data_IF_337201770108
#
_entry.id   IF_337201770108
#
_cell.length_a   1.000
_cell.length_b   1.000
_cell.length_c   1.000
_cell.angle_alpha   90.00
_cell.angle_beta   90.00
_cell.angle_gamma   90.00
#
_symmetry.space_group_name_H-M   'P 1'
#
loop_
_entity.id
_entity.type
_entity.pdbx_description
1 polymer ?
#
# COMPACT_ATOMS: atom_id res chain seq x y z
N UNK A 1 -71.29 45.45 -15.45
CA UNK A 1 -70.69 43.96 -15.24
C UNK A 1 -69.89 43.39 -17.01
N UNK A 2 -69.35 44.28 -17.42
CA UNK A 2 -68.31 43.59 -18.84
C UNK A 2 -66.94 43.72 -19.09
N UNK A 3 -66.93 44.03 -18.06
CA UNK A 3 -64.64 44.09 -18.39
C UNK A 3 -64.23 43.43 -17.42
N UNK A 4 -65.08 42.74 -16.71
CA UNK A 4 -64.07 40.95 -16.37
C UNK A 4 -64.01 40.59 -16.95
N UNK A 5 -64.36 40.15 -17.88
CA UNK A 5 -64.36 38.70 -19.26
C UNK A 5 -62.88 39.45 -19.87
N UNK A 6 -62.82 40.62 -20.33
CA UNK A 6 -61.41 40.84 -21.10
C UNK A 6 -60.27 40.39 -20.46
N UNK A 7 -59.97 40.67 -19.17
CA UNK A 7 -59.05 40.48 -18.85
C UNK A 7 -58.76 38.75 -18.24
N UNK A 8 -59.74 38.26 -17.88
CA UNK A 8 -59.45 36.55 -17.96
C UNK A 8 -59.24 36.30 -19.17
N UNK A 9 -59.46 36.73 -20.17
CA UNK A 9 -59.33 35.58 -21.64
C UNK A 9 -57.91 36.74 -21.74
N UNK A 10 -57.15 37.48 -21.27
CA UNK A 10 -55.97 38.00 -21.57
C UNK A 10 -54.67 37.79 -20.56
N UNK A 11 -55.27 36.94 -19.35
CA UNK A 11 -54.26 36.06 -18.54
C UNK A 11 -54.41 34.99 -19.16
N UNK A 12 -55.41 34.33 -19.45
CA UNK A 12 -55.62 32.72 -20.50
C UNK A 12 -54.89 32.70 -20.97
N UNK A 13 -54.63 34.16 -21.94
CA UNK A 13 -53.76 34.04 -23.21
C UNK A 13 -51.57 33.93 -22.83
N UNK A 14 -51.82 34.80 -21.65
CA UNK A 14 -50.73 35.45 -21.69
C UNK A 14 -50.41 33.52 -20.70
N UNK A 15 -51.25 32.86 -20.32
CA UNK A 15 -50.82 31.58 -19.43
C UNK A 15 -50.60 30.66 -20.21
N UNK A 16 -51.16 30.66 -21.92
CA UNK A 16 -50.52 29.12 -22.84
C UNK A 16 -49.20 30.19 -23.72
N UNK A 17 -49.12 31.46 -23.36
CA UNK A 17 -47.57 31.91 -23.86
C UNK A 17 -46.43 31.39 -23.47
N UNK A 18 -46.70 31.31 -21.63
CA UNK A 18 -45.86 30.46 -20.94
C UNK A 18 -45.64 28.92 -21.06
N UNK A 19 -46.48 28.16 -21.46
CA UNK A 19 -46.41 27.05 -21.70
C UNK A 19 -45.62 26.18 -22.87
N UNK A 20 -45.58 27.07 -23.72
CA UNK A 20 -44.42 26.77 -24.93
C UNK A 20 -42.88 27.24 -24.60
N UNK A 21 -42.59 26.78 -23.37
CA UNK A 21 -41.08 27.02 -22.94
C UNK A 21 -40.31 25.81 -22.99
N UNK A 22 -39.58 26.06 -24.11
CA UNK A 22 -38.15 25.37 -24.26
C UNK A 22 -38.63 24.06 -24.38
N UNK A 23 -38.86 22.92 -25.07
CA UNK A 23 -38.44 21.87 -25.39
C UNK A 23 -37.29 21.74 -26.49
N UNK A 24 -36.26 22.70 -26.41
CA UNK A 24 -35.33 22.35 -26.86
C UNK A 24 -34.26 22.65 -25.62
N UNK A 25 -34.82 23.01 -25.04
CA UNK A 25 -33.50 22.86 -23.96
C UNK A 25 -33.66 21.46 -23.12
N UNK A 26 -34.58 20.72 -23.45
CA UNK A 26 -34.90 19.23 -23.26
C UNK A 26 -34.06 18.25 -24.18
N UNK A 27 -34.45 18.69 -25.29
CA UNK A 27 -33.57 18.12 -26.42
C UNK A 27 -32.06 17.69 -26.38
N UNK A 28 -31.59 18.65 -25.82
CA UNK A 28 -30.06 18.91 -25.80
C UNK A 28 -29.73 17.65 -24.35
N UNK A 29 -30.42 16.40 -24.84
CA UNK A 29 -29.64 15.27 -24.15
C UNK A 29 -27.99 15.68 -24.10
N UNK A 30 -27.27 15.50 -22.75
CA UNK A 30 -26.53 15.61 -22.67
C UNK A 30 -25.28 15.16 -23.13
N UNK A 31 -24.31 15.57 -23.70
CA UNK A 31 -23.52 14.74 -24.68
C UNK A 31 -23.19 13.39 -24.47
N UNK A 32 -23.77 12.71 -23.72
CA UNK A 32 -22.94 11.42 -22.91
C UNK A 32 -22.27 10.37 -24.18
N UNK A 33 -21.81 10.93 -25.26
CA UNK A 33 -20.87 10.33 -25.88
C UNK A 33 -19.42 10.64 -24.63
N UNK A 34 -19.79 9.62 -23.22
CA UNK A 34 -18.42 8.52 -22.58
C UNK A 34 -17.84 8.74 -23.77
N UNK A 35 -17.01 9.48 -23.80
CA UNK A 35 -15.69 9.11 -24.76
C UNK A 35 -15.28 7.85 -24.42
N UNK A 36 -15.37 7.07 -25.12
CA UNK A 36 -14.91 5.52 -25.05
C UNK A 36 -12.68 5.69 -25.29
N UNK A 37 -12.40 5.42 -24.20
CA UNK A 37 -10.69 5.54 -24.26
C UNK A 37 -10.27 4.83 -25.31
N UNK A 38 -9.65 5.30 -26.24
CA UNK A 38 -8.91 4.67 -27.31
C UNK A 38 -7.84 5.20 -28.38
N UNK A 39 -7.35 6.03 -27.29
CA UNK A 39 -6.07 6.66 -28.06
C UNK A 39 -4.70 6.29 -26.62
N UNK A 40 -3.89 6.97 -27.17
CA UNK A 40 -2.35 6.84 -26.22
C UNK A 40 -2.68 7.80 -25.46
N UNK A 41 -3.39 9.14 -25.72
CA UNK A 41 -3.67 10.00 -24.76
C UNK A 41 -4.44 9.44 -23.35
N UNK A 42 -5.58 8.87 -23.68
CA UNK A 42 -6.68 8.49 -22.65
C UNK A 42 -5.87 7.09 -21.94
N UNK A 43 -5.09 6.09 -22.56
CA UNK A 43 -4.57 5.55 -22.05
C UNK A 43 -3.27 6.19 -20.75
N UNK A 44 -2.52 7.06 -21.05
CA UNK A 44 -1.68 7.90 -20.09
C UNK A 44 -2.75 8.79 -19.03
N UNK A 45 -3.82 9.14 -19.45
CA UNK A 45 -4.97 9.95 -18.70
C UNK A 45 -5.24 8.63 -17.69
N UNK A 46 -5.80 7.53 -18.38
CA UNK A 46 -6.06 6.36 -17.12
C UNK A 46 -5.08 6.38 -16.02
N UNK A 47 -4.11 5.71 -16.54
CA UNK A 47 -2.43 5.35 -15.85
C UNK A 47 -2.07 6.56 -14.91
N UNK A 48 -2.30 7.88 -15.16
CA UNK A 48 -1.77 9.23 -14.64
C UNK A 48 -3.01 9.27 -13.10
N UNK A 49 -4.21 8.60 -13.58
CA UNK A 49 -5.60 9.03 -12.45
C UNK A 49 -4.70 8.76 -10.77
N UNK A 50 -3.78 9.53 -10.17
CA UNK A 50 -3.38 9.50 -8.93
C UNK A 50 -4.30 8.84 -8.05
N UNK A 51 -5.21 9.66 -7.78
CA UNK A 51 -6.04 9.44 -6.71
C UNK A 51 -6.83 7.79 -7.12
N UNK A 52 -6.72 7.10 -8.57
CA UNK A 52 -7.26 6.16 -8.22
C UNK A 52 -5.78 5.04 -8.34
N UNK A 53 -4.97 5.08 -9.23
CA UNK A 53 -3.64 4.05 -9.21
C UNK A 53 -2.57 4.15 -8.26
N UNK A 54 -2.60 5.34 -7.45
CA UNK A 54 -1.45 5.33 -6.27
C UNK A 54 -2.01 5.14 -4.71
N UNK A 55 -3.11 5.93 -4.66
CA UNK A 55 -4.02 6.48 -3.60
C UNK A 55 -5.30 5.75 -3.34
N UNK A 56 -5.15 3.73 -3.68
CA UNK A 56 -5.91 3.28 -3.29
C UNK A 56 -5.82 1.88 -2.45
N UNK A 57 -4.87 1.62 -1.91
CA UNK A 57 -4.09 0.80 -1.20
C UNK A 57 -4.44 0.28 0.08
N UNK A 58 -4.75 -0.75 0.63
CA UNK A 58 -5.12 -1.08 1.87
C UNK A 58 -4.30 -0.30 3.15
N UNK A 59 -5.23 0.25 4.39
CA UNK A 59 -4.33 0.44 5.66
C UNK A 59 -4.85 -0.52 6.31
N UNK A 60 -5.53 -1.16 6.36
CA UNK A 60 -5.85 -2.63 7.93
C UNK A 60 -4.87 -3.68 8.20
N UNK A 61 -4.29 -3.57 7.27
CA UNK A 61 -2.36 -4.40 7.64
C UNK A 61 -2.40 -3.63 8.92
N UNK A 62 -1.85 -2.12 8.64
CA UNK A 62 -1.11 -1.47 9.94
C UNK A 62 -1.91 -1.40 11.42
N UNK A 63 -3.14 -1.40 10.68
CA UNK A 63 -4.23 -0.98 12.15
C UNK A 63 -4.12 -2.64 13.37
N UNK A 64 -3.51 -3.77 12.76
CA UNK A 64 -3.49 -5.21 12.96
C UNK A 64 -1.88 -5.16 14.09
N UNK A 65 -1.30 -4.12 13.73
CA UNK A 65 -0.09 -4.62 13.96
C UNK A 65 0.66 -3.77 15.69
N UNK A 66 1.47 -4.05 15.94
CA UNK A 66 2.04 -3.76 17.74
C UNK A 66 3.08 -2.32 17.74
N UNK A 67 3.00 -1.98 16.74
CA UNK A 67 3.57 -0.48 17.03
C UNK A 67 3.17 0.70 17.46
N UNK A 68 1.67 0.56 17.13
CA UNK A 68 0.99 1.53 17.80
C UNK A 68 -0.42 0.94 18.81
N UNK A 69 -1.08 2.19 19.49
CA UNK A 69 -1.95 1.14 20.51
C UNK A 69 -3.03 2.26 20.41
N UNK A 70 -4.16 2.07 20.94
CA UNK A 70 -5.41 2.47 21.62
C UNK A 70 -5.56 2.84 23.06
N UNK A 71 -6.25 4.03 23.65
CA UNK A 71 -6.78 3.26 24.82
C UNK A 71 -8.05 2.67 24.44
N UNK A 72 -8.72 1.85 25.71
CA UNK A 72 -9.92 1.20 25.34
C UNK A 72 -10.79 2.40 25.55
N UNK A 73 -10.97 4.00 25.83
CA UNK A 73 -12.04 4.64 25.26
C UNK A 73 -12.20 5.03 23.73
N UNK A 74 -10.77 5.10 23.76
CA UNK A 74 -10.61 5.30 21.90
C UNK A 74 -11.45 4.01 21.07
N UNK A 75 -10.64 2.94 21.61
CA UNK A 75 -11.20 2.08 20.95
C UNK A 75 -12.26 1.59 20.48
N UNK A 76 -13.06 1.72 21.80
CA UNK A 76 -14.72 1.74 22.31
C UNK A 76 -15.78 2.84 21.46
N UNK A 77 -14.81 4.10 21.27
CA UNK A 77 -15.39 5.45 19.97
C UNK A 77 -14.90 5.16 19.11
N UNK A 78 -14.34 4.06 18.43
CA UNK A 78 -13.95 3.99 17.34
C UNK A 78 -15.29 3.92 16.16
N UNK A 79 -15.84 4.93 15.09
CA UNK A 79 -17.07 4.90 14.36
C UNK A 79 -17.15 3.90 13.26
N UNK A 80 -15.78 3.51 12.52
CA UNK A 80 -16.03 2.19 12.14
C UNK A 80 -16.00 0.90 12.84
N UNK A 81 -16.87 0.49 12.93
CA UNK A 81 -16.85 -1.33 13.60
C UNK A 81 -15.79 -2.24 12.99
N UNK A 82 -15.44 -2.22 11.71
CA UNK A 82 -14.83 -3.06 11.06
C UNK A 82 -13.37 -2.68 12.06
N UNK A 83 -13.03 -1.89 11.87
CA UNK A 83 -11.35 -0.91 12.69
C UNK A 83 -11.73 -1.33 13.89
N UNK A 84 -12.39 -1.38 14.50
CA UNK A 84 -12.52 -1.93 16.08
C UNK A 84 -12.27 -3.30 16.40
N UNK A 85 -13.38 -3.70 15.34
CA UNK A 85 -13.26 -5.43 15.09
C UNK A 85 -11.89 -6.20 15.12
N UNK A 86 -10.98 -5.13 13.97
CA UNK A 86 -9.67 -5.90 13.32
C UNK A 86 -8.67 -5.55 14.01
N UNK A 87 -8.82 -4.15 15.20
CA UNK A 87 -7.32 -4.36 16.09
C UNK A 87 -7.59 -4.78 17.32
N UNK A 88 -8.78 -5.63 17.53
CA UNK A 88 -8.33 -7.23 18.62
C UNK A 88 -8.44 -8.06 17.99
N UNK A 89 -8.16 -8.42 16.95
CA UNK A 89 -8.33 -10.11 15.52
C UNK A 89 -9.41 -10.29 15.98
N UNK A 90 -10.04 -10.31 15.95
CA UNK A 90 -11.56 -10.87 15.75
C UNK A 90 -11.77 -11.81 14.54
N UNK A 91 -11.75 -12.47 15.06
CA UNK A 91 -11.96 -14.00 13.42
C UNK A 91 -13.33 -13.98 12.15
N UNK A 92 -14.03 -13.61 13.16
CA UNK A 92 -15.18 -12.88 12.33
C UNK A 92 -15.37 -11.90 11.29
N UNK A 93 -14.84 -10.82 11.57
CA UNK A 93 -14.95 -9.65 11.09
C UNK A 93 -14.50 -9.64 9.87
N UNK A 94 -14.78 -9.32 9.07
CA UNK A 94 -14.66 -8.80 7.37
C UNK A 94 -13.60 -7.43 7.42
N UNK A 95 -12.53 -6.75 6.39
CA UNK A 95 -12.28 -5.34 6.47
C UNK A 95 -13.54 -4.72 5.73
N UNK A 96 -13.66 -3.53 5.68
CA UNK A 96 -14.30 -2.74 4.99
C UNK A 96 -14.45 -3.10 3.36
N UNK A 97 -15.33 -2.81 2.86
CA UNK A 97 -15.09 -2.98 1.30
C UNK A 97 -13.98 -2.12 0.73
N UNK A 98 -13.93 -1.45 0.69
CA UNK A 98 -12.50 -0.47 0.70
C UNK A 98 -11.56 -0.97 0.28
N UNK A 99 -11.14 -1.76 1.21
CA UNK A 99 -9.79 -2.48 1.42
C UNK A 99 -9.46 -3.95 0.34
N UNK A 100 -10.63 -4.10 -0.59
CA UNK A 100 -10.70 -4.90 -1.64
C UNK A 100 -10.67 -4.25 -2.88
N UNK A 101 -11.69 -3.19 -2.68
CA UNK A 101 -12.45 -2.33 -4.41
C UNK A 101 -11.38 -1.87 -4.60
N UNK A 102 -10.85 -0.60 -3.76
CA UNK A 102 -9.79 -0.08 -4.47
C UNK A 102 -8.39 -0.27 -5.21
N UNK A 103 -7.92 -1.42 -4.89
CA UNK A 103 -6.69 -2.01 -5.51
C UNK A 103 -7.49 -2.69 -7.08
N UNK A 104 -8.61 -3.57 -6.64
CA UNK A 104 -9.03 -3.99 -7.82
C UNK A 104 -9.82 -3.03 -8.98
N UNK A 105 -10.21 -1.56 -8.29
CA UNK A 105 -9.91 -0.62 -9.34
C UNK A 105 -9.00 -0.28 -10.27
N UNK A 106 -7.84 -0.34 -9.39
CA UNK A 106 -6.48 -0.18 -10.28
C UNK A 106 -6.30 -1.45 -11.13
N UNK A 107 -6.63 -2.41 -11.08
CA UNK A 107 -6.42 -3.63 -11.58
C UNK A 107 -7.39 -3.57 -12.96
N UNK A 108 -8.44 -2.89 -12.87
CA UNK A 108 -9.46 -2.62 -13.48
C UNK A 108 -8.90 -1.66 -14.83
N UNK A 109 -7.80 -0.73 -14.59
CA UNK A 109 -7.72 0.62 -15.16
C UNK A 109 -6.62 -0.34 -16.02
N UNK A 110 -5.62 -1.10 -15.20
CA UNK A 110 -4.50 -1.54 -15.50
C UNK A 110 -4.98 -2.50 -17.18
N UNK A 111 -6.19 -3.32 -16.85
CA UNK A 111 -6.58 -4.32 -17.61
C UNK A 111 -6.97 -3.82 -18.98
N UNK A 112 -7.89 -2.42 -18.67
CA UNK A 112 -8.45 -1.67 -19.39
C UNK A 112 -7.47 -0.86 -20.50
N UNK A 113 -6.30 -0.40 -20.22
CA UNK A 113 -5.00 0.21 -20.43
C UNK A 113 -4.37 -1.07 -21.91
N UNK A 114 -4.10 -2.59 -21.37
CA UNK A 114 -3.67 -3.26 -22.03
C UNK A 114 -4.51 -3.65 -22.90
N UNK A 115 -6.03 -3.81 -22.81
CA UNK A 115 -6.88 -3.96 -24.02
C UNK A 115 -6.91 -3.26 -24.80
N UNK A 116 -6.70 -1.53 -24.84
CA UNK A 116 -6.88 -0.47 -25.56
C UNK A 116 -5.25 -0.39 -26.66
N UNK A 117 -4.78 -1.11 -25.80
CA UNK A 117 -2.96 -0.82 -26.44
C UNK A 117 -2.84 -2.03 -27.50
N UNK A 118 -3.52 -3.03 -27.57
CA UNK A 118 -4.29 -3.91 -28.24
C UNK A 118 -4.64 -3.88 -29.71
N UNK A 119 -4.79 -2.65 -30.26
CA UNK A 119 -5.81 -2.05 -30.94
C UNK A 119 -4.56 -0.81 -31.37
N UNK A 120 -3.96 -0.51 -30.26
CA UNK A 120 -2.65 0.99 -31.03
C UNK A 120 -1.50 -0.02 -31.53
N UNK A 121 -0.89 1.12 -32.46
CA UNK A 121 -0.04 0.74 -33.57
C UNK A 121 1.21 0.43 -31.70
N UNK A 122 2.25 -0.49 -32.78
CA UNK A 122 3.24 -0.40 -31.84
C UNK A 122 4.48 0.39 -31.85
N UNK A 123 5.42 0.44 -31.03
CA UNK A 123 6.75 1.40 -30.61
C UNK A 123 6.75 1.47 -29.27
N UNK A 124 7.57 2.26 -29.12
CA UNK A 124 7.90 2.39 -27.21
C UNK A 124 7.01 3.17 -27.15
N UNK A 125 6.17 4.19 -27.26
CA UNK A 125 5.16 4.62 -26.27
C UNK A 125 4.43 3.43 -25.99
N UNK A 126 3.65 2.71 -26.77
CA UNK A 126 2.83 1.73 -26.59
C UNK A 126 3.56 0.73 -25.05
N UNK A 127 5.03 -0.10 -25.77
CA UNK A 127 5.62 -0.59 -24.84
C UNK A 127 5.61 -0.44 -23.46
N UNK A 128 5.90 1.45 -22.94
CA UNK A 128 6.44 1.85 -22.02
C UNK A 128 4.51 1.81 -21.59
N UNK A 129 3.69 2.12 -22.00
CA UNK A 129 2.14 2.39 -21.26
C UNK A 129 1.80 0.46 -20.71
N UNK A 130 2.02 -0.44 -21.72
CA UNK A 130 1.98 -1.62 -21.45
C UNK A 130 2.92 -2.45 -20.26
N UNK A 131 4.14 -1.71 -20.07
CA UNK A 131 4.67 -1.65 -18.67
C UNK A 131 4.60 -1.32 -17.41
N UNK A 132 3.85 0.16 -17.42
CA UNK A 132 2.82 0.73 -16.57
C UNK A 132 2.08 0.18 -16.17
N UNK A 133 1.17 -0.76 -16.86
CA UNK A 133 0.19 -1.27 -17.10
C UNK A 133 -0.31 -2.53 -15.72
N UNK A 134 1.06 -3.47 -16.52
CA UNK A 134 1.55 -4.79 -15.94
C UNK A 134 1.88 -4.32 -14.70
N UNK A 135 2.72 -3.00 -13.96
CA UNK A 135 3.38 -2.86 -12.98
C UNK A 135 2.12 -2.47 -11.92
N UNK A 136 1.26 -1.56 -12.52
CA UNK A 136 0.03 -1.37 -11.78
C UNK A 136 -1.08 -2.19 -11.14
N UNK A 137 -0.80 -3.45 -12.06
CA UNK A 137 -1.60 -4.74 -11.85
C UNK A 137 -0.85 -5.65 -10.84
N UNK A 138 0.33 -5.48 -11.26
CA UNK A 138 1.16 -6.43 -10.06
C UNK A 138 0.77 -5.62 -8.50
N UNK A 139 1.65 -4.37 -8.79
CA UNK A 139 0.99 -4.10 -7.27
C UNK A 139 0.05 -3.72 -6.52
N UNK A 140 -1.14 -3.70 -6.95
CA UNK A 140 -2.34 -3.86 -6.57
C UNK A 140 -2.62 -4.80 -6.29
N UNK A 141 -2.24 -6.28 -6.87
CA UNK A 141 -2.70 -7.77 -6.34
C UNK A 141 -1.81 -8.08 -5.52
N UNK A 142 -0.67 -7.77 -5.73
CA UNK A 142 0.22 -7.94 -4.11
C UNK A 142 0.11 -7.24 -3.09
N UNK A 143 -0.67 -5.71 -3.04
CA UNK A 143 -1.27 -5.35 -1.87
C UNK A 143 -2.14 -5.86 -1.65
N UNK A 144 -3.21 -6.45 -1.98
CA UNK A 144 -3.92 -7.64 -1.70
C UNK A 144 -3.74 -8.72 -1.00
N UNK A 145 -2.67 -9.23 -1.54
CA UNK A 145 -2.04 -10.73 -1.42
C UNK A 145 -1.74 -10.70 0.01
N UNK A 146 -0.68 -9.68 0.35
CA UNK A 146 -0.59 -9.49 1.70
C UNK A 146 -1.28 -9.64 2.85
N UNK A 147 -2.89 -9.33 2.77
CA UNK A 147 -3.53 -9.12 3.32
C UNK A 147 -4.58 -10.64 3.56
N UNK A 148 -5.08 -10.83 1.97
CA UNK A 148 -6.23 -11.68 1.75
C UNK A 148 -6.21 -12.97 0.85
N UNK A 149 -4.43 -13.23 0.92
CA UNK A 149 -4.23 -14.64 0.47
C UNK A 149 -3.04 -15.01 1.49
N UNK A 150 -3.11 -16.35 1.72
CA UNK A 150 -1.69 -17.33 2.42
C UNK A 150 -0.78 -16.93 2.27
N UNK A 151 0.09 -16.60 2.62
CA UNK A 151 2.04 -16.63 2.41
C UNK A 151 1.99 -17.86 1.69
N UNK A 152 2.93 -18.18 0.73
CA UNK A 152 3.65 -19.18 0.20
C UNK A 152 4.65 -20.05 0.81
N UNK A 153 4.33 -20.98 0.94
CA UNK A 153 5.81 -21.68 2.10
C UNK A 153 6.50 -22.04 1.21
N UNK A 154 8.03 -22.29 1.53
CA UNK A 154 9.20 -22.69 0.69
C UNK A 154 9.15 -24.00 0.48
N UNK A 155 8.42 -24.61 1.71
CA UNK A 155 8.31 -26.06 0.65
C UNK A 155 7.12 -26.40 -0.26
N UNK A 156 6.67 -25.98 -0.64
CA UNK A 156 5.34 -25.56 -1.76
C UNK A 156 4.13 -26.03 -1.26
N UNK A 157 4.36 -26.40 0.06
CA UNK A 157 3.15 -27.76 1.05
C UNK A 157 1.75 -27.02 0.41
N UNK A 158 1.76 -25.45 0.18
CA UNK A 158 0.56 -24.97 0.17
C UNK A 158 0.12 -24.34 -1.17
N UNK A 159 1.18 -24.66 -2.33
CA UNK A 159 0.92 -24.16 -3.50
C UNK A 159 -0.22 -24.27 -4.12
N UNK A 160 -1.15 -25.48 -3.94
CA UNK A 160 -2.65 -25.48 -4.86
C UNK A 160 -3.39 -24.59 -4.16
N UNK A 161 -3.50 -24.15 -2.64
CA UNK A 161 -4.41 -23.70 -1.88
C UNK A 161 -4.82 -22.38 -2.85
N UNK A 162 -6.07 -21.71 -2.90
CA UNK A 162 -6.88 -21.21 -3.40
C UNK A 162 -6.15 -19.31 -3.08
N UNK A 163 -5.28 -18.74 -3.74
CA UNK A 163 -5.44 -17.59 -3.75
C UNK A 163 -6.50 -15.87 -3.59
N UNK A 164 -6.35 -15.26 -4.76
CA UNK A 164 -7.23 -14.70 -5.28
C UNK A 164 -7.31 -14.65 -6.59
N UNK A 165 -8.32 -13.67 -7.24
CA UNK A 165 -8.88 -13.70 -8.90
C UNK A 165 -7.54 -12.85 -9.24
N UNK A 166 -7.12 -13.36 -10.26
CA UNK A 166 -6.02 -13.15 -10.92
C UNK A 166 -6.68 -11.98 -12.53
N UNK A 167 -7.54 -11.16 -12.07
CA UNK A 167 -8.33 -10.35 -13.44
C UNK A 167 -6.68 -9.89 -14.72
N UNK A 168 -7.21 -10.15 -15.69
CA UNK A 168 -6.36 -9.84 -16.91
C UNK A 168 -7.21 -9.27 -18.17
N UNK A 169 -8.56 -9.28 -17.93
CA UNK A 169 -9.35 -9.01 -18.95
C UNK A 169 -10.50 -7.28 -17.78
N UNK A 170 -10.56 -6.12 -18.86
CA UNK A 170 -11.63 -5.39 -18.21
C UNK A 170 -13.00 -5.74 -18.00
N UNK A 171 -13.63 -7.05 -19.15
CA UNK A 171 -14.70 -7.52 -19.04
C UNK A 171 -15.45 -7.62 -17.82
N UNK A 172 -16.33 -6.49 -17.11
CA UNK A 172 -16.88 -6.93 -15.96
C UNK A 172 -17.80 -8.12 -15.95
N UNK A 173 -18.17 -8.45 -16.95
CA UNK A 173 -19.26 -9.80 -16.82
C UNK A 173 -18.60 -11.30 -17.02
N UNK A 174 -17.31 -11.16 -16.90
CA UNK A 174 -16.27 -12.31 -17.16
C UNK A 174 -16.57 -12.84 -15.42
N UNK A 175 -16.78 -14.21 -15.44
CA UNK A 175 -16.31 -14.81 -14.20
C UNK A 175 -15.60 -14.85 -13.65
N UNK A 176 -15.34 -14.20 -11.87
CA UNK A 176 -14.42 -13.87 -11.15
C UNK A 176 -14.02 -15.77 -10.63
N UNK A 177 -12.86 -16.00 -10.76
CA UNK A 177 -12.44 -17.26 -10.32
C UNK A 177 -11.61 -16.76 -9.76
N UNK A 178 -10.82 -17.72 -8.34
CA UNK A 178 -9.71 -17.71 -7.84
C UNK A 178 -8.62 -18.72 -8.85
N UNK A 179 -6.98 -17.92 -8.64
CA UNK A 179 -6.26 -19.01 -9.39
C UNK A 179 -5.16 -19.61 -7.91
N UNK A 180 -4.83 -20.97 -7.72
CA UNK A 180 -3.95 -21.18 -6.85
C UNK A 180 -2.65 -19.94 -6.71
N UNK A 181 -2.44 -20.80 -5.30
CA UNK A 181 -1.60 -19.90 -4.72
C UNK A 181 -0.15 -19.46 -5.54
N UNK A 182 0.38 -20.78 -6.20
CA UNK A 182 1.66 -20.97 -7.13
C UNK A 182 0.80 -20.37 -8.11
N UNK A 183 0.34 -20.22 -8.90
CA UNK A 183 -0.18 -19.70 -10.18
C UNK A 183 0.02 -18.11 -9.96
N UNK A 184 -1.15 -17.36 -8.73
CA UNK A 184 -0.93 -16.18 -8.46
C UNK A 184 0.22 -15.24 -8.19
N UNK A 185 1.27 -16.00 -7.38
CA UNK A 185 2.91 -15.37 -7.60
C UNK A 185 3.42 -15.67 -8.97
N UNK A 186 3.16 -16.47 -9.29
CA UNK A 186 3.64 -16.65 -11.06
C UNK A 186 3.33 -15.80 -11.79
N UNK A 187 1.68 -15.41 -11.82
CA UNK A 187 1.69 -14.24 -12.58
C UNK A 187 2.05 -12.68 -12.55
N UNK A 188 2.27 -12.19 -11.00
CA UNK A 188 2.56 -11.35 -10.51
C UNK A 188 4.06 -11.42 -10.90
N UNK A 189 4.98 -12.34 -10.86
CA UNK A 189 6.27 -12.10 -11.05
C UNK A 189 6.45 -11.79 -12.63
N UNK A 190 5.95 -12.81 -13.41
CA UNK A 190 5.61 -12.12 -14.76
C UNK A 190 5.04 -10.85 -15.39
N UNK A 191 3.91 -10.64 -14.73
CA UNK A 191 3.85 -8.97 -14.92
C UNK A 191 5.16 -8.09 -14.66
N UNK A 192 5.81 -8.46 -13.41
CA UNK A 192 6.63 -7.08 -13.03
C UNK A 192 7.87 -7.51 -13.99
N UNK A 193 8.40 -8.96 -14.47
CA UNK A 193 8.99 -9.12 -15.35
C UNK A 193 8.69 -8.42 -16.68
N UNK A 194 7.90 -8.49 -16.97
CA UNK A 194 7.23 -7.63 -18.52
C UNK A 194 7.46 -6.09 -17.94
N UNK A 195 6.88 -5.39 -17.16
CA UNK A 195 7.08 -4.28 -16.61
C UNK A 195 8.80 -3.64 -16.42
N UNK A 196 9.25 -4.26 -16.00
CA UNK A 196 10.51 -4.23 -16.02
C UNK A 196 11.72 -4.13 -17.45
N UNK A 197 11.19 -4.67 -18.11
CA UNK A 197 11.65 -4.94 -19.35
C UNK A 197 11.06 -3.73 -20.75
N UNK A 198 10.02 -3.99 -20.13
CA UNK A 198 9.61 -2.14 -21.28
C UNK A 198 9.40 -1.10 -20.48
N UNK A 199 9.65 -0.95 -19.19
CA UNK A 199 9.58 0.38 -18.69
C UNK A 199 11.19 1.08 -18.66
N UNK A 200 10.97 2.48 -19.49
CA UNK A 200 12.40 3.43 -18.58
C UNK A 200 13.26 3.04 -17.66
N UNK A 201 14.03 3.32 -17.47
CA UNK A 201 15.10 3.60 -16.02
C UNK A 201 14.10 4.75 -15.14
N UNK A 202 14.39 5.75 -15.87
CA UNK A 202 13.46 7.13 -14.99
C UNK A 202 12.15 7.32 -15.82
N UNK A 203 11.55 7.33 -14.54
CA UNK A 203 9.98 8.37 -15.09
C UNK A 203 10.58 10.03 -14.54
N UNK A 204 9.27 10.72 -14.63
CA UNK A 204 9.29 12.50 -14.83
C UNK A 204 9.10 12.21 -13.49
N UNK A 205 8.19 11.66 -12.89
CA UNK A 205 8.04 11.78 -11.25
C UNK A 205 7.72 10.22 -11.27
N UNK A 206 8.05 10.08 -9.40
CA UNK A 206 7.97 9.04 -8.73
C UNK A 206 6.65 8.26 -8.66
N UNK A 207 5.57 9.11 -9.02
CA UNK A 207 4.05 8.40 -9.08
C UNK A 207 3.52 7.94 -10.63
N UNK A 208 4.65 8.04 -10.97
CA UNK A 208 5.12 6.74 -12.81
C UNK A 208 5.79 6.12 -12.50
N UNK A 209 5.29 4.34 -12.75
CA UNK A 209 6.57 3.49 -12.37
C UNK A 209 7.68 3.60 -13.43
N UNK A 210 8.38 3.27 -12.93
CA UNK A 210 9.87 2.80 -14.06
C UNK A 210 10.54 1.37 -13.98
N UNK A 211 11.18 1.21 -14.69
CA UNK A 211 12.29 -0.31 -14.44
C UNK A 211 12.87 -0.06 -12.98
N UNK A 212 13.18 0.40 -11.87
CA UNK A 212 13.68 0.39 -11.08
C UNK A 212 12.84 -0.15 -10.02
N UNK A 213 11.32 0.78 -9.68
CA UNK A 213 10.28 0.40 -9.20
C UNK A 213 9.93 -1.11 -9.25
N UNK A 214 9.72 -1.47 -10.98
CA UNK A 214 9.82 -2.97 -10.42
C UNK A 214 10.60 -4.13 -10.80
N UNK A 215 12.13 -3.45 -10.42
CA UNK A 215 12.85 -4.45 -9.84
C UNK A 215 12.49 -4.30 -8.17
N UNK A 216 12.26 -3.23 -7.93
CA UNK A 216 12.50 -2.56 -6.12
C UNK A 216 10.86 -3.42 -5.66
N UNK A 217 9.76 -4.18 -6.36
CA UNK A 217 8.67 -4.86 -6.09
C UNK A 217 8.99 -6.07 -6.19
N UNK A 218 9.73 -6.56 -7.23
CA UNK A 218 10.13 -8.00 -7.44
C UNK A 218 11.20 -8.16 -6.03
N UNK A 219 11.96 -7.38 -5.58
CA UNK A 219 12.95 -7.22 -4.70
C UNK A 219 11.58 -7.84 -3.09
N UNK A 220 10.81 -6.62 -3.50
CA UNK A 220 9.50 -7.34 -1.75
C UNK A 220 8.92 -8.33 -2.00
N UNK A 221 8.59 -8.66 -3.52
CA UNK A 221 8.07 -10.01 -3.13
C UNK A 221 8.63 -11.29 -2.86
N UNK A 222 10.08 -11.07 -3.31
CA UNK A 222 11.08 -12.86 -3.21
C UNK A 222 11.32 -12.45 -2.00
N UNK A 223 11.25 -11.16 -1.20
CA UNK A 223 11.86 -11.24 0.27
C UNK A 223 10.55 -12.06 1.07
N UNK A 224 9.01 -11.69 0.72
CA UNK A 224 7.75 -11.77 1.27
C UNK A 224 7.86 -13.14 0.89
N UNK A 225 7.98 -14.16 0.06
CA UNK A 225 8.15 -15.62 -0.67
C UNK A 225 9.24 -16.26 0.01
N UNK A 226 10.16 -15.73 0.71
CA UNK A 226 11.47 -16.16 1.12
C UNK A 226 12.47 -16.96 0.32
N UNK A 227 12.45 -16.21 -1.23
CA UNK A 227 13.37 -16.29 -2.07
C UNK A 227 14.49 -15.42 -2.03
N UNK A 228 15.25 -15.55 -0.89
CA UNK A 228 16.28 -14.60 -0.98
C UNK A 228 17.74 -14.13 -1.06
N UNK A 229 17.75 -15.16 -2.37
CA UNK A 229 18.77 -14.79 -3.52
C UNK A 229 18.20 -13.63 -4.76
N UNK A 230 16.73 -14.28 -5.01
CA UNK A 230 16.30 -13.50 -5.91
C UNK A 230 15.92 -12.01 -5.21
N UNK A 231 15.50 -11.64 -4.44
CA UNK A 231 15.40 -10.69 -3.55
C UNK A 231 16.06 -9.85 -3.20
N UNK A 232 17.87 -10.33 -3.37
CA UNK A 232 18.68 -9.68 -2.85
C UNK A 232 19.45 -9.29 -4.55
N UNK A 233 19.41 -10.06 -5.63
CA UNK A 233 19.52 -9.77 -6.86
C UNK A 233 18.82 -8.23 -7.52
N UNK A 234 17.24 -8.47 -7.50
CA UNK A 234 16.43 -7.49 -7.46
C UNK A 234 16.67 -6.37 -6.39
N UNK A 235 16.85 -6.37 -5.36
CA UNK A 235 17.14 -5.00 -4.36
C UNK A 235 18.58 -4.64 -5.03
N UNK A 236 19.69 -5.07 -5.65
CA UNK A 236 20.78 -4.80 -5.88
C UNK A 236 20.77 -4.25 -6.95
N UNK A 237 19.98 -4.94 -8.02
CA UNK A 237 20.21 -4.45 -9.27
C UNK A 237 19.31 -2.93 -9.03
N UNK A 238 18.13 -2.63 -8.35
CA UNK A 238 17.34 -1.20 -8.20
C UNK A 238 18.23 -0.23 -7.75
N UNK A 239 19.21 -0.95 -6.29
CA UNK A 239 19.90 0.36 -5.74
C UNK A 239 21.17 0.52 -6.60
N UNK A 240 21.77 0.11 -7.68
CA UNK A 240 22.49 0.13 -8.98
C UNK A 240 22.08 1.36 -9.59
N UNK A 241 20.52 1.40 -9.86
CA UNK A 241 19.68 2.50 -10.25
C UNK A 241 19.72 4.03 -9.53
N UNK A 242 19.00 3.57 -8.93
CA UNK A 242 18.70 4.72 -7.06
C UNK A 242 19.43 4.43 -6.04
N UNK A 243 20.28 4.46 -5.14
CA UNK A 243 20.50 4.42 -4.26
C UNK A 243 21.08 5.47 -3.54
N UNK A 244 20.19 6.65 -3.17
CA UNK A 244 20.66 7.50 -2.26
C UNK A 244 19.33 7.79 -1.93
N UNK A 245 20.03 8.12 -0.09
CA UNK A 245 19.81 8.13 1.22
C UNK A 245 19.77 9.65 1.56
N UNK A 246 18.86 9.69 2.26
CA UNK A 246 18.32 11.28 2.49
C UNK A 246 19.23 11.21 4.23
N UNK A 247 20.15 12.62 4.59
CA UNK A 247 20.80 12.21 5.48
C UNK A 247 19.75 13.09 6.35
N UNK A 248 19.67 12.49 7.99
CA UNK A 248 18.11 13.14 8.52
C UNK A 248 18.87 14.06 9.40
N UNK A 249 19.95 14.58 9.12
CA UNK A 249 20.71 15.50 9.73
C UNK A 249 20.56 16.67 8.94
N UNK A 250 19.95 16.53 7.68
CA UNK A 250 19.70 17.96 6.93
C UNK A 250 18.10 18.22 7.05
N UNK A 251 17.57 17.57 7.67
CA UNK A 251 15.82 17.56 7.82
C UNK A 251 15.59 18.27 9.04
N UNK A 252 14.20 19.26 8.79
CA UNK A 252 13.61 20.04 9.82
C UNK A 252 13.28 19.23 11.02
N UNK A 253 13.86 18.52 12.25
CA UNK A 253 13.31 18.08 12.91
C UNK A 253 11.63 18.39 13.87
N UNK A 254 11.70 19.66 13.73
CA UNK A 254 10.55 20.24 14.72
C UNK A 254 9.43 20.43 13.57
N UNK A 255 9.61 20.38 12.64
CA UNK A 255 8.16 20.71 11.64
C UNK A 255 6.94 19.37 11.32
N UNK A 256 5.92 19.49 11.86
CA UNK A 256 4.51 18.57 11.37
C UNK A 256 5.37 17.72 10.39
N UNK A 257 5.48 18.23 9.34
CA UNK A 257 5.30 17.13 8.17
C UNK A 257 7.31 17.45 7.43
N UNK A 258 8.00 16.84 8.54
CA UNK A 258 9.59 16.67 7.88
C UNK A 258 9.92 16.58 6.61
N UNK A 259 9.32 14.99 6.37
CA UNK A 259 9.49 14.96 4.70
C UNK A 259 8.86 15.57 3.74
N UNK A 260 9.30 15.58 2.62
CA UNK A 260 8.92 15.96 1.21
C UNK A 260 7.84 15.17 0.36
N UNK A 261 6.83 15.41 -0.04
CA UNK A 261 6.17 14.38 -1.06
C UNK A 261 7.80 14.06 -2.41
N UNK A 262 7.56 12.97 -2.76
CA UNK A 262 8.59 12.76 -3.98
C UNK A 262 10.03 13.02 -3.65
N UNK A 263 10.56 12.90 -1.92
CA UNK A 263 11.79 13.32 -1.72
C UNK A 263 12.65 12.36 -2.65
N UNK A 264 14.00 12.55 -2.48
CA UNK A 264 15.05 11.19 -2.89
C UNK A 264 15.00 10.06 -2.75
N UNK A 265 14.67 9.75 -1.41
CA UNK A 265 14.36 8.16 -1.33
C UNK A 265 13.13 7.19 -1.94
N UNK A 266 12.05 8.34 -2.66
CA UNK A 266 10.76 7.43 -3.48
C UNK A 266 10.90 6.77 -4.40
N UNK A 267 10.98 5.98 -5.05
CA UNK A 267 11.43 5.25 -6.25
C UNK A 267 10.19 4.92 -6.54
N UNK A 268 8.80 4.78 -6.30
CA UNK A 268 7.25 4.60 -6.59
C UNK A 268 6.85 5.28 -5.12
N UNK A 269 5.74 6.39 -5.06
CA UNK A 269 4.60 6.94 -4.71
C UNK A 269 3.79 6.41 -4.92
N UNK A 270 3.28 5.53 -3.26
CA UNK A 270 2.11 4.78 -3.22
C UNK A 270 1.35 5.03 -1.48
N UNK A 271 -0.09 5.30 -1.92
CA UNK A 271 -0.85 5.96 -0.30
C UNK A 271 -1.68 4.85 -0.21
N UNK A 272 -1.52 4.38 1.04
CA UNK A 272 -2.80 3.58 1.14
C UNK A 272 -3.95 4.48 1.79
N UNK A 273 -5.27 4.05 1.89
CA UNK A 273 -6.47 5.07 2.34
C UNK A 273 -6.56 5.08 3.50
N UNK A 274 -6.95 6.27 3.53
CA UNK A 274 -6.79 6.77 5.28
C UNK A 274 -7.89 6.01 5.97
N UNK A 275 -7.54 6.25 7.66
CA UNK A 275 -8.49 6.03 8.41
C UNK A 275 -8.59 7.08 9.38
N UNK A 276 -9.68 7.78 9.96
CA UNK A 276 -9.98 8.05 11.23
C UNK A 276 -9.33 7.46 12.50
N UNK A 277 -9.04 6.06 12.68
CA UNK A 277 -8.25 5.47 13.30
C UNK A 277 -6.65 5.87 13.35
N UNK A 278 -6.22 6.22 12.58
CA UNK A 278 -4.96 7.07 12.36
C UNK A 278 -4.76 8.26 12.62
N UNK A 279 -5.53 8.96 13.38
CA UNK A 279 -5.60 10.40 13.78
C UNK A 279 -4.58 10.53 14.82
N UNK A 280 -3.80 11.81 14.58
CA UNK A 280 -2.92 11.40 15.81
C UNK A 280 -2.85 11.88 16.93
N UNK A 281 -4.17 12.32 17.14
CA UNK A 281 -5.01 12.20 18.95
C UNK A 281 -4.96 11.14 19.34
N UNK A 282 -5.45 10.07 18.11
CA UNK A 282 -6.12 8.81 18.42
C UNK A 282 -4.99 7.98 18.49
N UNK A 283 -4.37 7.57 17.94
CA UNK A 283 -3.40 6.27 17.21
C UNK A 283 -1.83 6.74 17.59
N UNK A 284 -1.64 6.21 18.76
CA UNK A 284 -0.44 6.49 19.79
C UNK A 284 0.80 5.42 18.84
N UNK A 285 2.06 5.66 19.56
CA UNK A 285 2.95 4.89 19.15
C UNK A 285 3.12 3.86 20.61
N UNK A 286 3.01 2.76 20.49
CA UNK A 286 3.35 1.92 21.61
C UNK A 286 4.49 2.69 22.40
N UNK A 287 4.64 2.17 23.76
CA UNK A 287 5.78 2.73 24.18
C UNK A 287 7.31 1.58 24.65
N UNK A 288 6.88 0.85 24.28
CA UNK A 288 8.26 -0.27 24.33
C UNK A 288 9.05 0.32 22.32
N UNK A 289 7.88 -0.09 21.64
CA UNK A 289 8.73 0.52 20.08
C UNK A 289 9.30 1.65 19.92
N UNK A 290 8.68 2.89 20.80
CA UNK A 290 9.03 3.96 20.77
C UNK A 290 10.36 4.53 21.71
N UNK A 291 10.82 3.60 22.65
CA UNK A 291 11.76 3.21 23.72
C UNK A 291 12.99 2.29 23.03
N UNK A 292 12.55 1.84 21.99
CA UNK A 292 13.54 1.10 20.93
C UNK A 292 14.62 2.05 20.25
N UNK A 293 14.37 3.51 19.67
CA UNK A 293 14.92 4.55 19.30
C UNK A 293 15.67 5.14 20.25
N UNK A 294 17.20 5.01 20.08
CA UNK A 294 18.16 5.85 21.13
C UNK A 294 17.71 7.09 21.12
N UNK A 295 18.36 8.11 22.11
CA UNK A 295 18.31 9.80 22.14
C UNK A 295 19.04 10.48 20.78
N UNK A 296 19.99 9.39 20.18
CA UNK A 296 21.10 10.47 19.14
C UNK A 296 20.04 9.35 17.85
N UNK A 297 19.56 8.79 17.83
CA UNK A 297 18.72 7.93 16.65
C UNK A 297 17.41 9.45 16.48
N UNK A 298 17.75 10.33 15.12
CA UNK A 298 17.04 10.85 15.02
C UNK A 298 15.70 10.67 14.09
N UNK A 299 15.15 9.19 13.80
CA UNK A 299 14.33 9.04 13.92
C UNK A 299 13.17 9.24 14.55
N UNK A 300 13.49 9.44 15.86
CA UNK A 300 12.87 9.39 17.23
C UNK A 300 12.20 11.05 17.15
N UNK A 301 12.90 12.05 16.60
CA UNK A 301 12.37 13.28 16.27
C UNK A 301 11.21 13.58 15.28
N UNK A 302 12.15 12.43 13.88
CA UNK A 302 11.53 12.88 12.65
C UNK A 302 10.22 12.20 12.57
N UNK A 303 10.24 11.22 13.27
CA UNK A 303 9.24 10.47 12.96
C UNK A 303 7.58 10.72 14.13
N UNK A 304 8.03 11.10 15.20
CA UNK A 304 7.00 11.24 16.46
C UNK A 304 7.06 12.73 16.37
N UNK A 305 5.68 12.91 17.23
CA UNK A 305 5.49 14.19 17.70
C UNK A 305 5.11 13.64 19.17
N UNK A 306 5.30 14.35 20.32
CA UNK A 306 5.67 14.92 21.58
C UNK A 306 3.67 15.36 21.39
N UNK A 307 3.14 14.69 22.33
CA UNK A 307 1.78 15.05 22.32
C UNK A 307 1.61 15.91 23.63
N UNK A 308 2.52 15.95 24.63
CA UNK A 308 3.19 16.86 25.52
C UNK A 308 1.96 16.31 27.14
N UNK A 309 1.69 15.13 26.70
CA UNK A 309 0.89 14.23 27.75
C UNK A 309 1.72 13.08 28.26
N UNK A 310 3.11 12.64 27.88
CA UNK A 310 3.55 11.69 27.85
C UNK A 310 3.59 10.41 26.81
N UNK A 311 2.31 10.57 26.01
CA UNK A 311 2.70 9.78 24.64
C UNK A 311 3.12 10.62 23.38
N UNK A 312 3.17 9.83 22.11
CA UNK A 312 3.69 10.19 20.96
C UNK A 312 2.99 10.16 19.97
N UNK A 313 2.68 10.67 18.62
CA UNK A 313 2.27 10.08 17.51
C UNK A 313 3.24 9.95 16.06
N UNK A 314 2.63 9.53 15.39
CA UNK A 314 3.64 9.51 14.21
C UNK A 314 3.24 10.75 13.36
N UNK A 315 4.59 11.24 12.38
CA UNK A 315 4.38 12.65 11.31
C UNK A 315 5.36 12.32 10.70
N UNK A 316 5.88 11.01 10.99
CA UNK A 316 7.08 11.04 9.90
C UNK A 316 6.80 10.72 8.00
N UNK A 317 5.71 10.74 7.76
CA UNK A 317 4.65 10.30 6.19
C UNK A 317 6.02 10.88 5.22
N UNK A 318 6.01 9.74 4.39
CA UNK A 318 6.92 10.48 3.55
C UNK A 318 6.06 11.03 2.14
N UNK A 319 4.80 11.01 2.11
CA UNK A 319 4.10 11.74 1.69
C UNK A 319 4.15 13.45 1.75
N UNK A 320 4.71 13.99 2.53
CA UNK A 320 4.79 14.81 2.81
C UNK A 320 3.79 16.14 3.83
N UNK A 321 2.92 15.37 3.91
CA UNK A 321 1.34 15.65 4.73
C UNK A 321 0.79 15.08 6.35
N UNK A 322 0.59 15.63 7.38
CA UNK A 322 0.61 15.11 8.61
C UNK A 322 -1.07 14.58 8.29
N UNK A 323 -1.30 13.30 7.52
CA UNK A 323 -2.89 12.94 7.47
C UNK A 323 -2.50 11.39 7.85
N UNK A 324 -3.77 10.67 7.89
CA UNK A 324 -4.52 9.12 8.12
C UNK A 324 -3.98 8.79 6.95
N UNK A 325 -3.26 8.67 5.61
CA UNK A 325 -3.19 8.25 5.02
C UNK A 325 -1.76 7.77 4.58
N UNK A 326 -0.70 6.47 5.06
CA UNK A 326 0.37 5.91 5.20
C UNK A 326 1.06 6.03 3.96
N UNK A 327 2.00 6.79 3.92
CA UNK A 327 2.94 6.28 2.48
C UNK A 327 3.04 4.63 2.66
N UNK A 328 2.79 3.93 1.33
CA UNK A 328 2.86 1.90 1.17
C UNK A 328 3.88 1.92 -0.28
N UNK A 329 4.31 3.29 -1.00
CA UNK A 329 4.91 3.26 -2.02
C UNK A 329 6.55 2.44 -2.03
N UNK A 330 6.97 2.30 -2.61
CA UNK A 330 9.04 1.77 -3.04
C UNK A 330 10.01 2.81 -2.74
N UNK A 331 10.68 2.62 -1.83
CA UNK A 331 11.89 3.91 -1.57
C UNK A 331 13.43 3.11 -1.06
N UNK A 332 14.12 3.82 -1.50
CA UNK A 332 15.99 3.23 -1.15
C UNK A 332 16.26 2.62 0.18
N UNK A 333 15.57 3.69 1.22
CA UNK A 333 15.75 2.63 2.94
C UNK A 333 15.27 1.47 2.96
N UNK A 334 14.36 0.77 2.17
CA UNK A 334 13.48 -0.13 2.31
C UNK A 334 14.76 -1.63 1.43
N UNK A 335 14.96 -0.92 0.36
CA UNK A 335 16.02 -1.91 -0.40
C UNK A 335 17.24 -2.12 0.33
N UNK A 336 17.44 -1.38 0.92
CA UNK A 336 18.86 -1.26 1.39
C UNK A 336 18.49 -2.10 3.24
N UNK A 337 17.77 -2.32 3.21
CA UNK A 337 16.99 -3.28 4.11
C UNK A 337 16.77 -5.00 3.97
N UNK A 338 16.82 -4.23 3.04
CA UNK A 338 16.25 -5.89 2.12
C UNK A 338 17.24 -6.73 1.69
N UNK A 339 18.24 -5.63 0.93
CA UNK A 339 19.57 -6.36 0.64
C UNK A 339 20.32 -7.34 2.01
N UNK A 340 20.48 -5.89 3.38
CA UNK A 340 21.18 -6.33 4.40
C UNK A 340 20.28 -7.91 5.09
N UNK A 341 19.04 -7.69 5.23
CA UNK A 341 18.71 -9.33 5.31
C UNK A 341 18.70 -10.40 4.46
N UNK A 342 18.45 -10.02 3.25
CA UNK A 342 18.91 -10.95 2.48
C UNK A 342 20.36 -11.52 2.31
N UNK A 343 21.49 -10.34 2.33
CA UNK A 343 22.81 -10.94 2.95
C UNK A 343 22.87 -11.65 4.45
N UNK A 344 22.69 -11.51 5.26
CA UNK A 344 22.41 -11.76 6.18
C UNK A 344 22.00 -13.51 6.05
N UNK A 345 20.69 -13.51 5.99
CA UNK A 345 19.73 -15.07 5.82
C UNK A 345 20.91 -15.99 4.68
N UNK A 346 21.77 -15.43 3.66
CA UNK A 346 22.93 -16.02 2.93
C UNK A 346 23.81 -16.17 3.55
N UNK A 347 24.00 -15.72 5.13
CA UNK A 347 25.34 -15.90 5.22
C UNK A 347 26.52 -14.81 5.35
N UNK A 348 26.45 -13.94 4.55
CA UNK A 348 27.50 -12.78 3.50
C UNK A 348 27.10 -11.77 4.66
N UNK A 349 27.73 -12.33 5.64
CA UNK A 349 28.04 -11.11 7.50
C UNK A 349 28.65 -9.54 7.38
N UNK A 350 29.57 -9.78 6.70
CA UNK A 350 30.40 -8.75 6.32
C UNK A 350 29.75 -7.80 5.84
N UNK A 351 29.02 -8.39 4.11
CA UNK A 351 28.49 -7.38 3.22
C UNK A 351 27.23 -6.91 4.13
N UNK A 352 26.66 -7.50 5.01
CA UNK A 352 25.14 -7.36 5.33
C UNK A 352 25.43 -6.09 6.64
N UNK A 353 26.50 -6.37 7.33
CA UNK A 353 26.71 -4.81 8.42
C UNK A 353 27.43 -3.61 7.51
N UNK A 354 28.12 -4.02 6.27
CA UNK A 354 28.30 -2.88 5.64
C UNK A 354 27.16 -2.06 5.03
N UNK A 355 26.15 -2.91 4.24
CA UNK A 355 25.01 -2.50 3.92
C UNK A 355 23.90 -1.60 5.06
N UNK A 356 23.79 -2.34 6.41
CA UNK A 356 23.02 -1.82 7.13
C UNK A 356 23.43 -0.67 7.79
N UNK A 357 25.07 -0.38 8.10
CA UNK A 357 25.82 0.50 8.40
C UNK A 357 25.59 1.79 7.60
N UNK A 358 25.43 1.71 6.11
CA UNK A 358 25.02 3.13 5.14
C UNK A 358 23.99 3.37 5.60
N UNK A 359 22.92 3.04 6.07
CA UNK A 359 21.51 3.75 6.57
C UNK A 359 21.68 3.97 8.12
N UNK A 360 22.17 3.56 9.00
CA UNK A 360 22.72 3.98 10.42
C UNK A 360 23.37 5.37 9.95
N UNK A 361 24.29 5.37 9.90
CA UNK A 361 25.52 6.75 9.55
C UNK A 361 24.60 8.01 9.01
N UNK A 362 23.60 7.25 8.04
CA UNK A 362 22.29 8.29 7.74
C UNK A 362 20.99 8.95 8.68
N UNK A 363 21.09 8.22 9.66
CA UNK A 363 19.83 8.06 10.33
C UNK A 363 20.54 8.98 11.96
N UNK A 364 21.18 8.84 12.22
CA UNK A 364 21.95 8.81 13.46
C UNK A 364 22.65 10.38 13.85
N UNK A 365 22.19 10.97 15.03
CA UNK A 365 23.38 12.56 14.80
C UNK A 365 24.61 12.50 14.39
N UNK A 366 25.34 13.35 13.28
CA UNK A 366 26.75 13.17 13.40
C UNK A 366 27.54 12.76 13.57
N UNK A 367 28.30 11.97 13.79
CA UNK A 367 29.57 11.25 14.14
C UNK A 367 28.85 10.61 15.98
N UNK A 368 27.78 10.52 16.05
CA UNK A 368 27.21 9.53 17.02
C UNK A 368 26.67 8.16 16.67
N UNK A 369 26.78 7.68 15.84
CA UNK A 369 26.20 6.81 14.97
C UNK A 369 27.71 5.49 15.45
N UNK A 370 27.52 4.16 15.92
CA UNK A 370 28.75 3.01 15.90
C UNK A 370 27.89 2.30 15.01
N UNK A 371 29.22 1.74 13.67
CA UNK A 371 29.06 0.65 13.32
C UNK A 371 28.65 -1.10 14.17
N UNK A 372 27.96 -1.28 13.28
CA UNK A 372 27.20 -3.01 13.92
C UNK A 372 28.74 -3.70 14.04
N UNK A 373 28.46 -4.31 15.57
CA UNK A 373 29.54 -5.11 16.09
C UNK A 373 29.32 -6.13 16.32
N UNK A 374 28.91 -7.25 15.46
CA UNK A 374 27.94 -8.35 16.00
C UNK A 374 28.53 -9.51 15.66
N UNK A 375 28.88 -10.65 16.19
CA UNK A 375 29.84 -12.26 15.79
C UNK A 375 29.39 -13.38 15.70
N UNK A 376 28.02 -13.26 15.68
CA UNK A 376 27.05 -14.20 15.64
C UNK A 376 25.63 -14.18 14.15
N UNK A 377 25.55 -15.17 13.72
CA UNK A 377 24.48 -14.79 12.81
C UNK A 377 23.18 -14.38 13.25
N UNK A 378 22.77 -14.86 14.19
CA UNK A 378 21.20 -14.89 14.67
C UNK A 378 20.87 -13.46 15.12
N UNK A 379 22.08 -12.76 15.82
CA UNK A 379 22.78 -11.39 16.18
C UNK A 379 22.54 -10.26 15.59
N UNK A 380 23.42 -10.54 14.40
CA UNK A 380 22.81 -9.65 13.21
C UNK A 380 21.64 -9.67 12.88
N UNK A 381 21.15 -10.84 12.34
CA UNK A 381 19.78 -10.62 11.58
C UNK A 381 18.57 -9.93 12.10
N UNK A 382 18.64 -10.11 13.54
CA UNK A 382 17.66 -9.65 14.88
C UNK A 382 17.63 -7.98 15.11
N UNK A 383 19.26 -7.74 14.95
CA UNK A 383 19.35 -6.30 14.42
C UNK A 383 19.20 -5.57 13.51
N UNK A 384 19.35 -6.32 12.06
CA UNK A 384 18.45 -5.88 11.21
C UNK A 384 16.71 -5.68 10.84
N UNK A 385 16.39 -6.83 11.53
CA UNK A 385 15.20 -7.17 11.56
C UNK A 385 14.01 -6.13 12.56
N UNK A 386 15.07 -5.46 13.54
CA UNK A 386 15.15 -4.35 14.28
C UNK A 386 15.03 -2.77 13.93
N UNK A 387 15.98 -2.79 13.06
CA UNK A 387 16.44 -1.94 12.10
C UNK A 387 15.20 -1.79 11.13
N UNK A 388 14.50 -2.64 10.57
CA UNK A 388 13.79 -2.74 9.48
C UNK A 388 12.37 -2.47 9.88
N UNK A 389 11.77 -2.46 11.59
CA UNK A 389 10.67 -2.37 12.16
C UNK A 389 11.27 -0.85 12.45
N UNK A 390 12.21 0.16 12.54
CA UNK A 390 11.88 0.91 12.95
C UNK A 390 12.48 2.02 11.88
N UNK A 391 12.73 1.65 10.97
CA UNK A 391 12.82 2.43 9.45
C UNK A 391 11.13 2.66 8.60
N UNK A 392 10.68 1.46 9.11
CA UNK A 392 9.68 1.25 8.38
C UNK A 392 8.40 1.63 8.55
N UNK A 393 8.66 2.10 9.78
CA UNK A 393 7.05 2.42 10.49
C UNK A 393 5.95 3.09 10.16
N UNK A 394 4.65 2.79 10.04
CA UNK A 394 3.93 3.38 9.17
C UNK A 394 3.59 3.47 7.91
N UNK A 395 4.80 2.35 7.05
CA UNK A 395 4.58 1.75 5.68
C UNK A 395 3.92 0.82 5.39
N UNK A 396 2.76 0.53 6.07
CA UNK A 396 2.19 -0.94 5.48
C UNK A 396 3.47 -2.29 5.56
N UNK A 397 4.38 -1.99 6.27
CA UNK A 397 5.35 -3.20 6.26
C UNK A 397 5.24 -4.47 7.55
N UNK A 398 4.95 -3.75 8.52
CA UNK A 398 5.07 -4.51 9.29
C UNK A 398 4.21 -5.85 9.75
N UNK A 399 2.34 -5.95 9.14
CA UNK A 399 1.90 -6.84 8.68
C UNK A 399 2.74 -7.99 7.80
N UNK A 400 3.25 -7.21 6.57
CA UNK A 400 3.87 -8.76 5.92
C UNK A 400 5.28 -9.39 6.87
N UNK A 401 5.64 -8.46 7.29
CA UNK A 401 6.73 -9.09 8.19
C UNK A 401 6.71 -9.56 9.08
N UNK A 402 5.41 -9.34 9.98
CA UNK A 402 4.68 -10.76 11.14
C UNK A 402 4.43 -11.79 10.24
N UNK A 403 3.96 -11.63 9.27
CA UNK A 403 3.31 -12.96 8.13
C UNK A 403 4.42 -14.39 8.12
N UNK A 404 5.49 -13.11 7.20
CA UNK A 404 6.52 -14.02 6.92
C UNK A 404 7.32 -14.55 8.11
N UNK A 405 7.89 -13.69 9.28
CA UNK A 405 8.78 -13.77 10.04
C UNK A 405 8.19 -14.88 11.07
N UNK A 406 6.52 -14.96 11.49
CA UNK A 406 6.12 -15.98 12.22
C UNK A 406 6.49 -17.48 11.59
N UNK A 407 7.09 -17.58 10.47
CA UNK A 407 7.30 -19.05 9.55
C UNK A 407 8.79 -19.31 10.43
N UNK A 408 9.56 -18.79 10.93
CA UNK A 408 10.36 -19.15 11.65
C UNK A 408 10.21 -18.48 13.04
N UNK A 409 10.68 -20.15 13.84
CA UNK A 409 10.53 -19.91 15.82
C UNK A 409 11.17 -18.66 16.50
N UNK A 410 12.50 -18.64 15.46
CA UNK A 410 13.52 -17.86 16.05
C UNK A 410 12.80 -16.05 15.80
N UNK A 411 11.80 -15.76 15.31
CA UNK A 411 11.48 -14.38 14.41
C UNK A 411 9.81 -14.22 15.45
N UNK A 412 9.52 -15.30 15.44
CA UNK A 412 7.70 -15.73 15.41
C UNK A 412 7.70 -14.85 16.67
N UNK A 413 6.62 -13.57 16.96
CA UNK A 413 6.22 -13.00 17.40
C UNK A 413 4.63 -13.22 18.12
N UNK A 414 3.85 -13.23 19.17
CA UNK A 414 2.99 -13.27 19.98
C UNK A 414 2.11 -11.60 19.75
N UNK A 415 1.09 -10.97 19.23
CA UNK A 415 0.65 -9.87 19.84
C UNK A 415 -0.18 -9.84 20.61
N UNK A 416 -0.14 -9.00 21.68
CA UNK A 416 -1.35 -8.90 22.80
C UNK A 416 -1.60 -7.44 23.14
N UNK A 417 -3.33 -7.41 23.30
CA UNK A 417 -3.75 -6.00 23.50
C UNK A 417 -4.33 -6.22 24.19
N UNK A 418 -4.86 -5.70 25.27
CA UNK A 418 -5.86 -5.30 26.81
C UNK A 418 -6.62 -4.20 26.66
N UNK A 419 -7.72 -4.49 26.05
CA UNK A 419 -9.00 -3.30 25.61
C UNK A 419 -10.25 -3.88 27.10
N UNK A 420 -10.99 -2.51 27.72
CA UNK A 420 -12.22 -2.97 28.69
C UNK A 420 -11.43 -4.18 29.35
N UNK A 421 -9.96 -4.27 30.04
CA UNK A 421 -9.89 -5.27 31.14
C UNK A 421 -9.67 -6.28 30.64
N UNK A 422 -9.77 -6.95 29.13
CA UNK A 422 -9.82 -8.18 28.15
C UNK A 422 -8.62 -8.24 27.64
N UNK A 423 -7.85 -9.76 27.93
CA UNK A 423 -6.90 -9.59 26.96
C UNK A 423 -7.04 -9.96 25.88
N UNK A 424 -6.47 -9.69 24.64
CA UNK A 424 -6.62 -10.84 23.37
C UNK A 424 -5.51 -10.39 22.30
N UNK A 425 -5.06 -11.82 21.79
CA UNK A 425 -3.32 -12.35 21.45
C UNK A 425 -3.80 -12.85 19.70
N UNK A 426 -2.82 -12.23 18.97
CA UNK A 426 -2.76 -12.89 18.01
C UNK A 426 -1.34 -13.97 18.12
N UNK A 427 -1.47 -15.38 18.24
CA UNK A 427 -0.07 -15.82 17.84
C UNK A 427 -0.01 -16.30 16.57
N UNK A 428 1.42 -16.66 16.37
CA UNK A 428 2.24 -16.67 15.01
C UNK A 428 1.53 -17.86 14.50
N UNK A 429 1.28 -17.61 12.87
CA UNK A 429 0.34 -18.62 12.15
C UNK A 429 -0.95 -18.84 12.89
N UNK A 430 -1.76 -17.52 13.60
CA UNK A 430 -2.72 -17.54 13.62
C UNK A 430 -4.07 -17.46 11.81
N UNK A 431 -5.24 -17.83 11.58
CA UNK A 431 -5.63 -18.01 10.77
C UNK A 431 -5.94 -16.64 10.48
N UNK A 432 -6.42 -15.71 11.25
CA UNK A 432 -6.39 -14.26 11.17
C UNK A 432 -5.25 -13.35 10.30
N UNK A 433 -4.14 -14.43 10.00
CA UNK A 433 -3.10 -13.72 9.11
C UNK A 433 -3.94 -13.56 7.77
N UNK A 434 -4.47 -14.18 7.53
CA UNK A 434 -5.57 -14.42 6.43
C UNK A 434 -6.65 -13.73 6.32
N UNK A 435 -7.02 -11.96 6.21
CA UNK A 435 -8.35 -11.49 6.53
C UNK A 435 -9.31 -12.20 5.50
N UNK A 436 -10.57 -12.06 6.24
CA UNK A 436 -11.54 -12.59 5.28
C UNK A 436 -12.34 -11.77 4.17
N UNK A 437 -12.41 -11.97 2.91
CA UNK A 437 -12.89 -11.16 1.98
C UNK A 437 -14.46 -10.25 2.58
N UNK A 438 -14.50 -9.07 2.43
CA UNK A 438 -15.49 -8.96 2.76
C UNK A 438 -16.67 -8.87 2.47
N UNK A 439 -17.86 -9.16 2.88
CA UNK A 439 -18.92 -9.58 2.75
C UNK A 439 -19.85 -9.20 1.82
N UNK A 440 -19.72 -8.21 1.17
CA UNK A 440 -20.15 -7.09 0.03
C UNK A 440 -19.78 -7.36 -0.71
N UNK A 441 -18.29 -7.67 -1.08
CA UNK A 441 -17.58 -8.74 -2.26
C UNK A 441 -18.53 -10.09 -2.68
N UNK A 442 -18.49 -10.48 -1.62
CA UNK A 442 -19.11 -12.10 -1.80
C UNK A 442 -20.81 -11.97 -1.98
N UNK A 443 -21.37 -11.17 -1.73
CA UNK A 443 -23.04 -11.38 -2.00
C UNK A 443 -23.03 -10.23 -3.71
N UNK A 444 -22.04 -9.65 -3.92
CA UNK A 444 -21.84 -9.46 -5.45
C UNK A 444 -21.42 -10.11 -6.36
N UNK A 445 -20.68 -11.26 -5.84
CA UNK A 445 -20.09 -12.04 -7.06
C UNK A 445 -19.86 -13.65 -6.37
N UNK A 446 -19.26 -14.14 -7.65
CA UNK A 446 -19.39 -15.93 -7.30
C UNK A 446 -18.17 -16.60 -6.54
N UNK A 447 -17.45 -15.68 -5.69
CA UNK A 447 -16.17 -15.84 -5.13
C UNK A 447 -17.07 -16.44 -3.94
N UNK A 448 -16.88 -17.64 -2.99
CA UNK A 448 -16.65 -18.11 -1.49
C UNK A 448 -15.34 -17.47 -0.61
N UNK A 449 -15.86 -17.48 0.49
CA UNK A 449 -15.16 -17.15 1.82
C UNK A 449 -13.90 -17.87 1.56
N UNK A 450 -12.78 -17.25 2.01
CA UNK A 450 -11.54 -17.74 2.16
C UNK A 450 -11.39 -18.69 3.21
N UNK A 451 -10.79 -19.48 3.14
CA UNK A 451 -10.58 -21.30 3.81
C UNK A 451 -9.28 -20.63 4.52
N UNK A 452 -9.63 -20.66 5.99
CA UNK A 452 -8.42 -20.40 6.72
C UNK A 452 -8.06 -21.42 7.42
#
# INVERSE_FOLDING_TARGET
>A
MKNYSIHYYLLLGLAMLCLQSCSKFLETKPDTKLAIPNTFEDCQALLDGYGTVNMSYPYVGELCTDDFSLTSEYWAGLEVYEDRMLYIWDDKITPPQSQWAGPYQTVYIANQVLSILETLPEGARRQQMEGAAYFYRAYALFALAELFAPIPLKDGSNAGVMALPYRRSPNIEEKVERVTLSDFFALLIADLENARKLLPRTAGLPSRPNSTAAAALLSRIYLYIQDYDKALDFATEALEQQSSLIDYNTLPLYEESPFKQFNSEVIFQAIATGSFTFYYTIWKVSPQFYASYSDNDLRKQLFFMDNADGTFSFKGNYDGELNQAPFCGLAVDELVLIKAECLARLNHMEEAKKTINTLGEKRYIKGTYQPVVVSDHDGLLRLILEERRKELVMRQRRWSDLKRLNLDQKTATTMSRTMDGKNYELKPNASFYTMLVPQQILNNSTLTQTVR
#
